data_IF_045567092141
#
_entry.id   IF_045567092141
#
_cell.length_a   1.000
_cell.length_b   1.000
_cell.length_c   1.000
_cell.angle_alpha   90.00
_cell.angle_beta   90.00
_cell.angle_gamma   90.00
#
_symmetry.space_group_name_H-M   'P 1'
#
loop_
_entity.id
_entity.type
_entity.pdbx_description
1 polymer ?
#
# COMPACT_ATOMS: atom_id res chain seq x y z
N UNK A 1 -6.00 2.18 13.36
CA UNK A 1 -4.53 1.77 13.20
C UNK A 1 -4.74 -0.10 13.58
N UNK A 2 -4.17 -0.91 12.98
CA UNK A 2 -4.19 -2.26 13.12
C UNK A 2 -2.60 -2.77 13.16
N UNK A 3 -2.41 -3.75 14.76
CA UNK A 3 -1.41 -3.82 15.26
C UNK A 3 -0.46 -4.89 14.35
N UNK A 4 -1.31 -5.95 14.26
CA UNK A 4 -0.92 -6.84 13.20
C UNK A 4 -2.18 -7.63 12.69
N UNK A 5 -2.03 -7.55 10.87
CA UNK A 5 -2.94 -8.23 10.20
C UNK A 5 -3.30 -8.00 9.11
N UNK A 6 -3.87 -8.25 8.36
CA UNK A 6 -4.26 -7.72 6.30
C UNK A 6 -5.45 -6.99 6.28
N UNK A 7 -4.89 -6.26 5.12
CA UNK A 7 -6.19 -5.24 4.49
C UNK A 7 -6.04 -5.69 2.99
N UNK A 8 -7.53 -5.56 2.65
CA UNK A 8 -7.82 -5.63 1.26
C UNK A 8 -7.93 -4.34 0.97
N UNK A 9 -7.40 -3.27 -0.52
CA UNK A 9 -7.70 -2.90 -0.53
C UNK A 9 -7.84 -2.11 -2.32
N UNK A 10 -8.08 -1.43 -2.67
CA UNK A 10 -8.42 -1.12 -4.12
C UNK A 10 -6.91 0.33 -4.35
N UNK A 11 -5.54 -0.21 -4.78
CA UNK A 11 -4.55 0.85 -5.40
C UNK A 11 -5.21 1.65 -5.93
N UNK A 12 -4.78 3.33 -5.81
CA UNK A 12 -4.83 4.24 -6.30
C UNK A 12 -3.68 4.71 -7.17
N UNK A 13 -2.69 5.02 -6.39
CA UNK A 13 -1.65 5.51 -7.05
C UNK A 13 0.04 4.88 -6.18
N UNK A 14 0.96 4.61 -6.89
CA UNK A 14 2.41 4.46 -6.28
C UNK A 14 3.33 5.76 -6.50
N UNK A 15 3.44 6.48 -5.42
CA UNK A 15 4.50 7.65 -6.20
C UNK A 15 5.84 7.10 -5.72
N UNK A 16 7.20 7.54 -6.29
CA UNK A 16 8.41 7.30 -5.61
C UNK A 16 8.71 8.58 -5.16
N UNK A 17 9.22 8.82 -4.04
CA UNK A 17 10.23 10.08 -3.11
C UNK A 17 11.66 9.46 -3.05
N UNK A 18 11.88 10.66 -3.11
CA UNK A 18 13.22 11.00 -2.37
C UNK A 18 13.68 11.71 -0.74
N UNK A 19 13.80 11.30 -0.11
CA UNK A 19 13.83 12.12 1.19
C UNK A 19 15.63 11.52 1.41
N UNK A 20 16.68 12.36 1.24
CA UNK A 20 17.98 12.53 1.93
C UNK A 20 19.14 11.59 0.94
N UNK A 21 18.18 11.48 -0.37
CA UNK A 21 19.27 10.01 -1.01
C UNK A 21 18.62 9.05 -1.16
N UNK A 22 17.84 8.86 -0.11
CA UNK A 22 17.06 7.09 0.21
C UNK A 22 15.64 6.99 -0.56
N UNK A 23 15.11 6.18 -1.11
CA UNK A 23 13.88 6.31 -2.47
C UNK A 23 12.90 5.73 -1.44
N UNK A 24 12.09 5.86 -1.14
CA UNK A 24 10.57 5.59 -0.52
C UNK A 24 9.46 5.82 -1.30
N UNK A 25 8.61 5.51 -1.56
CA UNK A 25 7.16 5.07 -2.24
C UNK A 25 6.29 5.30 -1.47
N UNK A 26 5.30 6.79 -1.73
CA UNK A 26 4.14 7.24 -0.61
C UNK A 26 3.07 5.58 -2.17
N UNK A 27 2.62 5.02 -1.24
CA UNK A 27 0.91 3.71 -1.92
C UNK A 27 -0.18 4.40 -1.02
N UNK A 28 -0.70 5.24 -2.55
CA UNK A 28 -2.35 5.31 -1.97
C UNK A 28 -3.31 4.42 -2.14
N UNK A 29 -4.05 4.16 -0.92
CA UNK A 29 -5.48 3.28 -1.31
C UNK A 29 -6.44 3.18 -0.62
N UNK A 30 -7.76 3.05 -1.24
CA UNK A 30 -8.91 2.78 -0.58
C UNK A 30 -9.53 1.69 -0.18
N UNK A 31 -10.44 1.53 0.90
CA UNK A 31 -10.76 0.09 1.13
C UNK A 31 -11.62 -0.46 -0.13
N UNK A 32 -11.40 -2.16 -0.17
CA UNK A 32 -11.88 -2.90 -1.21
C UNK A 32 -13.33 -2.79 -0.96
N UNK A 33 -13.90 -2.78 0.20
CA UNK A 33 -15.60 -2.81 0.31
C UNK A 33 -16.13 -1.02 0.04
N UNK A 34 -15.23 -0.09 0.02
CA UNK A 34 -15.74 1.24 -0.56
C UNK A 34 -14.43 1.43 -1.02
N UNK A 35 -14.69 1.48 -2.22
CA UNK A 35 -13.61 1.94 -3.29
C UNK A 35 -13.66 3.18 -3.73
N UNK A 36 -14.58 4.31 -3.37
CA UNK A 36 -14.83 5.08 -4.34
C UNK A 36 -14.58 6.84 -2.35
N UNK A 37 -14.03 5.22 -1.52
CA UNK A 37 -14.20 5.83 0.05
C UNK A 37 -12.94 6.65 0.48
N UNK A 38 -12.69 6.96 1.46
CA UNK A 38 -11.36 7.55 1.99
C UNK A 38 -10.17 7.14 1.21
N UNK A 39 -9.66 7.72 0.49
CA UNK A 39 -7.89 7.58 0.36
C UNK A 39 -7.13 7.73 1.51
N UNK A 40 -6.37 6.37 1.76
CA UNK A 40 -5.34 6.33 3.01
C UNK A 40 -3.67 6.40 2.38
N UNK A 41 -2.81 7.05 2.94
CA UNK A 41 -1.41 7.12 1.76
C UNK A 41 -0.74 6.44 2.95
N UNK A 42 0.35 5.81 2.67
CA UNK A 42 1.14 4.90 3.48
C UNK A 42 2.89 5.49 2.68
N UNK A 43 3.68 5.49 3.76
CA UNK A 43 5.08 5.16 3.24
C UNK A 43 5.51 4.50 3.45
N UNK A 44 6.71 3.67 2.43
CA UNK A 44 6.78 2.37 2.73
C UNK A 44 8.44 2.26 1.71
N UNK A 45 9.44 1.40 2.17
CA UNK A 45 10.56 1.19 1.56
C UNK A 45 10.28 0.66 0.11
N UNK A 46 10.91 0.60 -1.88
CA UNK A 46 10.51 -0.49 -2.45
C UNK A 46 10.89 -1.76 -2.61
N UNK A 47 11.03 -2.55 -1.41
CA UNK A 47 11.35 -3.68 -1.21
C UNK A 47 9.85 -3.90 -0.76
N UNK A 48 9.14 -3.37 0.00
CA UNK A 48 7.97 -3.88 0.65
C UNK A 48 6.70 -3.95 -0.29
N UNK A 49 7.01 -3.49 -2.04
CA UNK A 49 5.91 -3.46 -2.58
C UNK A 49 6.23 -4.22 -3.79
N UNK A 50 5.17 -5.01 -4.47
CA UNK A 50 4.80 -5.72 -5.60
C UNK A 50 5.63 -5.33 -6.98
N UNK A 51 6.56 -5.35 -7.76
CA UNK A 51 7.24 -5.11 -9.18
C UNK A 51 5.85 -5.16 -9.98
N UNK A 52 5.28 -4.19 -10.52
CA UNK A 52 4.04 -4.10 -11.23
C UNK A 52 2.98 -3.58 -11.42
N UNK A 53 2.82 -3.34 -9.85
CA UNK A 53 1.34 -2.80 -8.95
C UNK A 53 0.67 -1.55 -10.04
N UNK A 54 -0.30 -1.80 -10.62
CA UNK A 54 -1.05 -0.56 -11.30
C UNK A 54 -2.27 0.43 -10.59
N UNK A 55 -2.68 1.61 -10.56
CA UNK A 55 -3.81 1.67 -10.31
C UNK A 55 -5.13 1.14 -10.43
N UNK A 56 -6.10 0.97 -9.67
CA UNK A 56 -7.21 0.00 -9.43
C UNK A 56 -6.88 -1.25 -9.69
N UNK A 57 -5.56 -1.85 -9.23
CA UNK A 57 -5.46 -3.08 -8.58
C UNK A 57 -6.03 -3.24 -7.08
N UNK A 58 -6.70 -4.50 -6.92
CA UNK A 58 -6.87 -4.98 -5.56
C UNK A 58 -5.64 -5.81 -4.80
N UNK A 59 -5.33 -5.07 -3.43
CA UNK A 59 -3.73 -5.39 -3.56
C UNK A 59 -4.67 -6.19 -1.73
N UNK A 60 -2.89 -6.26 -0.89
CA UNK A 60 -3.25 -7.05 0.16
C UNK A 60 -2.07 -5.95 0.89
N UNK A 61 -2.22 -5.43 2.20
CA UNK A 61 -1.20 -4.65 2.70
C UNK A 61 -1.19 -5.62 4.04
N UNK A 62 -0.16 -6.13 4.13
CA UNK A 62 0.37 -6.73 5.45
C UNK A 62 0.96 -5.83 6.48
N UNK A 63 0.61 -5.72 7.73
CA UNK A 63 0.55 -5.08 8.82
C UNK A 63 1.47 -5.75 10.18
N UNK A 64 2.42 -4.97 10.28
CA UNK A 64 3.56 -5.32 11.44
C UNK A 64 3.50 -3.97 12.66
N UNK A 65 3.47 -3.62 13.78
CA UNK A 65 3.51 -2.94 14.83
C UNK A 65 3.10 -1.91 14.22
N UNK A 66 1.52 -1.90 13.65
CA UNK A 66 1.24 -0.75 13.36
C UNK A 66 1.38 -0.14 12.16
N UNK A 67 2.29 -0.14 11.25
CA UNK A 67 3.12 -0.09 10.12
C UNK A 67 2.57 -1.05 8.86
N UNK A 68 2.58 -0.86 7.80
CA UNK A 68 2.87 -1.64 6.50
C UNK A 68 4.07 -2.26 6.35
N UNK A 69 4.20 -3.66 5.71
CA UNK A 69 5.33 -4.13 5.59
C UNK A 69 5.35 -4.62 4.42
N UNK A 70 4.49 -5.20 3.60
CA UNK A 70 4.35 -5.82 2.82
C UNK A 70 2.88 -5.41 1.73
N UNK A 71 3.22 -4.47 0.11
CA UNK A 71 2.00 -4.94 -0.58
C UNK A 71 2.23 -5.31 -1.57
N UNK A 72 1.02 -6.41 -1.25
CA UNK A 72 1.31 -7.14 -3.11
C UNK A 72 -0.23 -7.33 -3.59
N UNK A 73 -0.20 -7.65 -4.82
CA UNK A 73 -1.58 -8.01 -5.60
C UNK A 73 -2.29 -9.19 -4.63
N UNK A 74 -3.63 -8.64 -4.32
CA UNK A 74 -4.50 -9.83 -3.96
C UNK A 74 -4.64 -11.18 -4.66
N UNK A 75 -4.17 -12.32 -4.37
CA UNK A 75 -4.87 -13.85 -4.64
C UNK A 75 -5.73 -13.68 -4.91
N UNK A 76 -6.13 -14.05 -6.41
CA UNK A 76 -7.97 -14.40 -6.13
C UNK A 76 -8.54 -15.49 -5.78
#
# INVERSE_FOLDING_TARGET
>A
MMLKGTRQAILRRVQPISIHGQVSWDVSFSDSKDPEGTVHTVRVGPEAVDHDLAPNDPIRLEYLMGAVTSIRHSES
#
